data_IF_272663566491
#
_entry.id   IF_272663566491
#
_cell.length_a   1.000
_cell.length_b   1.000
_cell.length_c   1.000
_cell.angle_alpha   90.00
_cell.angle_beta   90.00
_cell.angle_gamma   90.00
#
_symmetry.space_group_name_H-M   'P 1'
#
loop_
_entity.id
_entity.type
_entity.pdbx_description
1 polymer ?
#
# COMPACT_ATOMS: atom_id res chain seq x y z
N UNK A 1 -29.10 -2.42 -21.33
CA UNK A 1 -27.77 -2.18 -21.55
C UNK A 1 -26.44 -3.25 -21.92
N UNK A 2 -25.85 -4.05 -21.90
CA UNK A 2 -24.66 -4.69 -21.54
C UNK A 2 -23.55 -3.67 -21.14
N UNK A 3 -23.54 -3.51 -19.52
CA UNK A 3 -22.14 -2.60 -18.70
C UNK A 3 -21.00 -3.36 -18.95
N UNK A 4 -20.90 -4.70 -19.91
CA UNK A 4 -19.38 -5.51 -19.81
C UNK A 4 -18.33 -4.22 -20.79
N UNK A 5 -18.85 -4.14 -22.23
CA UNK A 5 -17.95 -3.02 -22.90
C UNK A 5 -17.21 -1.86 -21.82
N UNK A 6 -18.35 -0.92 -21.24
CA UNK A 6 -17.74 0.47 -20.64
C UNK A 6 -17.19 -0.14 -19.05
N UNK A 7 -17.26 -1.74 -18.33
CA UNK A 7 -16.45 -2.28 -17.91
C UNK A 7 -15.05 -2.93 -17.64
N UNK A 8 -14.80 -3.29 -19.19
CA UNK A 8 -13.66 -3.60 -19.63
C UNK A 8 -13.10 -2.03 -20.22
N UNK A 9 -13.48 -1.49 -20.70
CA UNK A 9 -12.85 0.04 -21.39
C UNK A 9 -12.20 0.71 -19.85
N UNK A 10 -13.43 0.50 -18.61
CA UNK A 10 -12.74 1.25 -17.36
C UNK A 10 -11.81 0.35 -16.76
N UNK A 11 -11.36 -0.63 -16.62
CA UNK A 11 -10.85 -1.75 -15.89
C UNK A 11 -9.16 -1.60 -16.62
N UNK A 12 -9.31 -1.24 -18.09
CA UNK A 12 -8.06 -1.30 -18.98
C UNK A 12 -7.71 0.28 -18.68
N UNK A 13 -8.43 1.42 -18.63
CA UNK A 13 -8.27 2.67 -17.99
C UNK A 13 -7.58 2.84 -16.76
N UNK A 14 -8.11 1.86 -16.17
CA UNK A 14 -7.13 2.32 -14.53
C UNK A 14 -6.48 0.96 -14.18
N UNK A 15 -6.22 0.01 -14.91
CA UNK A 15 -5.15 -1.28 -14.86
C UNK A 15 -4.04 -0.45 -15.65
N UNK A 16 -4.06 0.37 -16.66
CA UNK A 16 -2.61 0.59 -17.58
C UNK A 16 -2.35 2.11 -17.73
N UNK A 17 -3.66 2.62 -17.83
CA UNK A 17 -3.34 4.16 -18.40
C UNK A 17 -3.38 4.94 -16.96
N UNK A 18 -4.16 4.87 -15.82
CA UNK A 18 -3.92 5.57 -14.61
C UNK A 18 -2.59 5.64 -14.03
N UNK A 19 -1.58 4.57 -13.91
CA UNK A 19 -1.08 4.22 -13.62
C UNK A 19 0.59 5.46 -13.89
N UNK A 20 0.57 5.30 -15.56
CA UNK A 20 1.19 6.28 -16.24
C UNK A 20 1.09 7.59 -15.89
N UNK A 21 -0.35 7.99 -15.48
CA UNK A 21 -0.90 9.25 -15.53
C UNK A 21 -0.36 9.82 -14.35
N UNK A 22 -0.25 8.47 -12.65
CA UNK A 22 0.35 9.19 -11.33
C UNK A 22 1.50 9.26 -11.37
N UNK A 23 2.42 8.89 -12.55
CA UNK A 23 3.87 8.28 -12.53
C UNK A 23 4.61 9.60 -12.97
N UNK A 24 3.66 10.39 -13.92
CA UNK A 24 3.97 11.85 -14.53
C UNK A 24 3.53 12.82 -13.52
N UNK A 25 2.54 12.68 -12.98
CA UNK A 25 2.05 13.58 -12.15
C UNK A 25 3.03 14.21 -11.01
N UNK A 26 3.55 15.26 -11.05
CA UNK A 26 4.31 15.76 -9.58
C UNK A 26 3.70 16.25 -8.17
N UNK A 27 2.77 15.99 -7.96
CA UNK A 27 2.17 16.03 -6.88
C UNK A 27 2.17 14.54 -5.69
N UNK A 28 2.65 13.40 -6.28
CA UNK A 28 2.63 12.53 -5.25
C UNK A 28 3.04 12.81 -4.64
N UNK A 29 4.73 12.87 -4.67
CA UNK A 29 5.54 13.24 -3.90
C UNK A 29 5.11 14.78 -2.62
N UNK A 30 4.52 15.93 -3.25
CA UNK A 30 3.92 16.52 -2.41
C UNK A 30 3.09 16.36 -1.12
N UNK A 31 2.45 14.98 -1.80
CA UNK A 31 0.95 14.58 -0.89
C UNK A 31 1.10 13.11 -0.70
N UNK A 32 1.85 12.46 0.00
CA UNK A 32 2.31 11.15 -0.08
C UNK A 32 1.51 10.48 0.33
N UNK A 33 0.85 10.91 1.84
CA UNK A 33 -0.33 9.63 2.38
C UNK A 33 -1.54 10.30 1.18
N UNK A 34 -1.59 11.08 0.60
CA UNK A 34 -2.92 11.52 -0.43
C UNK A 34 -2.74 10.16 -1.69
N UNK A 35 -1.43 10.26 -2.02
CA UNK A 35 -1.02 9.84 -3.13
C UNK A 35 -1.36 8.02 -2.78
N UNK A 36 -0.60 7.59 -1.55
CA UNK A 36 -0.84 6.46 -1.15
C UNK A 36 -2.70 5.67 -0.83
N UNK A 37 -3.41 6.35 -0.93
CA UNK A 37 -5.02 7.08 -0.67
C UNK A 37 -5.49 6.25 -2.00
N UNK A 38 -4.47 7.05 -3.25
CA UNK A 38 -5.07 7.11 -4.58
C UNK A 38 -4.89 5.86 -5.26
N UNK A 39 -3.91 5.40 -4.95
CA UNK A 39 -2.85 3.70 -5.48
C UNK A 39 -4.05 2.73 -4.94
N UNK A 40 -4.19 2.56 -3.51
CA UNK A 40 -4.85 1.93 -3.35
C UNK A 40 -6.41 1.78 -3.50
N UNK A 41 -6.81 3.33 -3.83
CA UNK A 41 -8.22 3.09 -4.80
C UNK A 41 -8.67 2.70 -5.54
N UNK A 42 -7.76 3.03 -6.68
CA UNK A 42 -7.59 2.32 -7.91
C UNK A 42 -7.40 1.03 -7.52
N UNK A 43 -6.09 0.00 -7.02
CA UNK A 43 -6.15 -1.09 -6.82
C UNK A 43 -7.49 -2.20 -6.13
N UNK A 44 -8.47 -1.47 -5.64
CA UNK A 44 -9.72 -1.93 -5.01
C UNK A 44 -10.85 -1.46 -5.85
N UNK A 45 -10.88 -0.86 -6.49
CA UNK A 45 -11.75 -0.10 -8.13
C UNK A 45 -11.25 -1.30 -9.09
N UNK A 46 -10.01 -1.17 -9.28
CA UNK A 46 -9.55 -2.34 -10.37
C UNK A 46 -10.31 -3.72 -10.12
N UNK A 47 -9.88 -4.12 -9.06
CA UNK A 47 -10.87 -5.57 -8.54
C UNK A 47 -11.73 -5.51 -8.52
N UNK A 48 -12.89 -4.74 -8.18
CA UNK A 48 -14.16 -4.51 -8.01
C UNK A 48 -14.74 -4.74 -9.95
N UNK A 49 -14.15 -3.88 -10.77
CA UNK A 49 -14.47 -3.83 -11.98
C UNK A 49 -13.89 -4.97 -12.64
N UNK A 50 -13.06 -5.80 -12.72
CA UNK A 50 -12.84 -7.21 -12.82
C UNK A 50 -13.88 -7.73 -12.47
N UNK A 51 -13.99 -7.84 -11.23
CA UNK A 51 -14.90 -8.82 -10.97
C UNK A 51 -16.81 -8.53 -11.40
N UNK A 52 -16.97 -7.68 -11.14
CA UNK A 52 -17.95 -7.06 -12.46
C UNK A 52 -17.98 -7.44 -13.34
N UNK A 53 -17.07 -6.87 -14.28
CA UNK A 53 -17.07 -7.73 -15.59
C UNK A 53 -16.88 -8.88 -15.50
N UNK A 54 -16.49 -10.01 -15.24
CA UNK A 54 -16.60 -11.39 -15.12
C UNK A 54 -18.08 -11.69 -15.06
N UNK A 55 -18.52 -11.24 -13.58
CA UNK A 55 -20.14 -11.33 -13.61
C UNK A 55 -21.12 -10.96 -15.08
N UNK A 56 -20.49 -9.82 -15.03
CA UNK A 56 -21.87 -9.62 -16.70
C UNK A 56 -21.52 -10.72 -17.56
N UNK A 57 -19.97 -11.11 -17.84
CA UNK A 57 -19.99 -11.91 -18.97
C UNK A 57 -20.19 -13.04 -19.22
N UNK A 58 -20.91 -13.36 -17.96
CA UNK A 58 -21.42 -14.63 -17.25
C UNK A 58 -22.99 -14.53 -17.15
N UNK A 59 -23.63 -12.97 -16.92
CA UNK A 59 -24.48 -13.31 -17.03
C UNK A 59 -25.34 -11.78 -17.91
N UNK A 60 -25.53 -12.06 -19.12
CA UNK A 60 -25.16 -10.82 -19.58
C UNK A 60 -26.71 -9.71 -19.46
N UNK A 61 -27.72 -10.77 -19.02
CA UNK A 61 -29.40 -10.65 -19.34
C UNK A 61 -29.42 -9.97 -17.37
N UNK A 62 -29.38 -10.92 -16.77
CA UNK A 62 -29.97 -10.22 -15.32
C UNK A 62 -28.82 -9.15 -14.55
N UNK A 63 -29.48 -8.67 -13.89
CA UNK A 63 -29.78 -7.08 -13.36
C UNK A 63 -28.78 -7.72 -12.04
N UNK A 64 -27.72 -6.56 -11.85
CA UNK A 64 -26.85 -6.92 -10.53
C UNK A 64 -27.51 -7.60 -8.84
N UNK A 65 -28.78 -6.64 -8.76
CA UNK A 65 -30.09 -7.29 -7.91
C UNK A 65 -30.18 -8.13 -8.12
N UNK A 66 -30.36 -9.17 -9.52
CA UNK A 66 -30.98 -10.15 -9.03
C UNK A 66 -29.76 -11.28 -8.82
N UNK A 67 -28.62 -11.20 -9.60
CA UNK A 67 -26.99 -11.76 -9.26
C UNK A 67 -26.83 -11.74 -7.56
N UNK A 68 -26.99 -10.36 -6.82
CA UNK A 68 -26.96 -10.48 -5.53
C UNK A 68 -27.66 -11.21 -4.52
N UNK A 69 -28.92 -11.47 -4.81
CA UNK A 69 -29.86 -12.31 -4.47
C UNK A 69 -29.45 -13.71 -4.72
N UNK A 70 -29.33 -14.13 -6.28
CA UNK A 70 -28.87 -15.51 -6.32
C UNK A 70 -27.56 -15.86 -5.31
N UNK A 71 -26.54 -14.80 -4.98
CA UNK A 71 -25.38 -15.03 -4.10
C UNK A 71 -25.53 -15.11 -2.89
N UNK A 72 -26.95 -14.79 -1.96
CA UNK A 72 -26.89 -14.95 -0.92
C UNK A 72 -27.76 -16.10 -1.06
N UNK A 73 -28.35 -16.57 -2.38
CA UNK A 73 -28.71 -18.03 -2.03
C UNK A 73 -28.03 -19.10 -2.40
N UNK A 74 -27.00 -18.83 -3.41
CA UNK A 74 -26.06 -19.77 -3.10
C UNK A 74 -24.84 -20.25 -1.96
N UNK A 75 -24.75 -18.82 -1.09
CA UNK A 75 -24.54 -19.35 -0.20
C UNK A 75 -25.27 -19.92 1.68
N UNK A 76 -26.60 -19.95 1.11
CA UNK A 76 -27.09 -20.92 1.58
C UNK A 76 -28.65 -20.06 2.79
N UNK A 77 -28.16 -18.53 2.54
CA UNK A 77 -29.28 -17.69 2.88
C UNK A 77 -30.60 -17.58 2.45
N UNK A 78 -31.53 -18.68 2.67
CA UNK A 78 -33.14 -18.84 1.92
C UNK A 78 -33.34 -17.56 1.98
N UNK A 79 -33.53 -16.79 1.02
CA UNK A 79 -35.19 -15.89 0.85
C UNK A 79 -36.05 -16.40 -0.25
N UNK A 80 -36.27 -17.61 0.35
CA UNK A 80 -37.79 -18.55 -0.62
C UNK A 80 -37.57 -18.31 -2.15
N UNK A 81 -37.85 -19.90 -2.59
CA UNK A 81 -38.21 -20.35 -3.65
C UNK A 81 -37.19 -20.95 -4.74
N UNK A 82 -37.06 -22.04 -4.31
CA UNK A 82 -36.46 -23.43 -5.26
C UNK A 82 -36.54 -22.66 -6.83
N UNK A 83 -35.27 -22.33 -7.14
CA UNK A 83 -34.57 -22.63 -8.55
C UNK A 83 -33.97 -23.68 -8.80
N UNK A 84 -34.06 -23.86 -9.92
CA UNK A 84 -33.17 -25.55 -10.81
C UNK A 84 -31.71 -25.47 -10.55
N UNK A 85 -30.53 -26.26 -10.33
CA UNK A 85 -29.92 -26.51 -9.96
C UNK A 85 -28.54 -25.22 -10.65
N UNK A 86 -28.03 -24.65 -10.35
CA UNK A 86 -27.00 -23.78 -10.72
C UNK A 86 -26.23 -23.96 -12.26
N UNK A 87 -26.70 -22.86 -13.11
CA UNK A 87 -25.71 -23.77 -14.30
C UNK A 87 -24.36 -23.11 -14.50
N UNK A 88 -23.29 -24.02 -15.78
CA UNK A 88 -22.71 -23.09 -15.39
C UNK A 88 -22.38 -21.84 -15.32
N UNK A 89 -23.30 -20.80 -16.22
CA UNK A 89 -22.98 -19.51 -16.13
C UNK A 89 -23.40 -18.89 -14.92
N UNK A 90 -24.33 -19.25 -13.88
CA UNK A 90 -24.18 -18.69 -12.75
C UNK A 90 -23.48 -19.21 -11.91
N UNK A 91 -22.56 -20.66 -11.34
CA UNK A 91 -21.75 -20.53 -11.12
C UNK A 91 -19.97 -19.63 -11.45
N UNK A 92 -19.45 -19.36 -12.52
CA UNK A 92 -18.99 -18.40 -13.14
C UNK A 92 -18.85 -16.89 -12.97
N UNK A 93 -20.53 -16.82 -12.48
CA UNK A 93 -20.93 -15.57 -12.22
C UNK A 93 -20.76 -14.72 -10.97
N UNK A 94 -20.71 -16.25 -9.77
CA UNK A 94 -20.60 -15.88 -8.50
C UNK A 94 -19.04 -16.91 -8.08
N UNK A 95 -18.54 -17.47 -8.64
CA UNK A 95 -17.26 -18.02 -8.86
C UNK A 95 -15.85 -17.41 -8.87
N UNK A 96 -16.30 -16.17 -9.90
CA UNK A 96 -15.15 -15.55 -10.64
C UNK A 96 -14.45 -14.25 -9.20
N UNK A 97 -15.50 -13.53 -9.13
CA UNK A 97 -15.57 -12.42 -7.82
C UNK A 97 -15.36 -13.35 -6.64
N UNK A 98 -15.85 -14.25 -6.38
CA UNK A 98 -15.42 -14.86 -4.93
C UNK A 98 -14.14 -15.38 -5.26
N UNK A 99 -13.53 -16.71 -5.92
CA UNK A 99 -12.03 -16.47 -5.91
C UNK A 99 -11.48 -15.31 -6.31
N UNK A 100 -11.33 -13.81 -6.96
CA UNK A 100 -10.80 -12.79 -6.64
C UNK A 100 -10.39 -12.59 -5.45
N UNK A 101 -11.85 -12.13 -4.60
CA UNK A 101 -11.82 -12.03 -3.46
C UNK A 101 -11.05 -12.91 -2.37
N UNK A 102 -11.06 -14.16 -2.23
CA UNK A 102 -10.53 -14.92 -1.77
C UNK A 102 -8.99 -14.82 -2.13
N UNK A 103 -8.50 -14.84 -3.11
CA UNK A 103 -7.16 -14.77 -3.69
C UNK A 103 -6.19 -13.55 -2.70
N UNK A 104 -7.37 -12.14 -3.18
CA UNK A 104 -6.33 -10.97 -2.29
C UNK A 104 -6.61 -11.26 -0.95
N UNK A 105 -7.57 -11.76 -0.57
CA UNK A 105 -7.43 -11.89 1.47
C UNK A 105 -6.65 -12.72 1.49
N UNK A 106 -6.73 -13.78 1.23
CA UNK A 106 -5.71 -15.28 1.32
C UNK A 106 -4.57 -14.68 0.93
N UNK A 107 -4.06 -14.09 0.18
CA UNK A 107 -2.68 -13.25 -0.19
C UNK A 107 -2.35 -12.05 0.69
N UNK A 108 -3.22 -11.48 0.99
CA UNK A 108 -2.87 -10.18 2.20
C UNK A 108 -2.57 -11.02 3.67
N UNK A 109 -3.42 -12.42 3.98
CA UNK A 109 -3.20 -13.29 4.94
C UNK A 109 -2.04 -13.93 5.25
N UNK A 110 -1.71 -14.09 3.89
CA UNK A 110 -0.37 -14.70 3.71
C UNK A 110 0.74 -13.78 3.87
N UNK A 111 0.45 -12.70 3.19
CA UNK A 111 2.26 -11.36 3.37
C UNK A 111 2.00 -11.10 4.88
N UNK A 112 1.06 -11.11 5.81
CA UNK A 112 0.95 -10.46 6.73
C UNK A 112 1.46 -11.73 8.02
N UNK A 113 0.85 -12.74 7.67
CA UNK A 113 1.43 -13.95 8.72
C UNK A 113 2.50 -14.03 7.93
N UNK A 114 3.78 -14.35 6.97
CA UNK A 114 4.77 -14.75 6.67
C UNK A 114 5.79 -13.58 7.40
N UNK A 115 5.35 -12.46 7.23
CA UNK A 115 5.99 -11.19 7.63
C UNK A 115 6.54 -11.31 9.23
N UNK A 116 4.99 -11.60 10.22
CA UNK A 116 4.97 -12.03 11.36
C UNK A 116 5.82 -12.89 12.31
N UNK A 117 5.76 -14.06 11.27
CA UNK A 117 6.92 -14.65 11.44
C UNK A 117 8.48 -14.65 11.73
N UNK A 118 8.77 -14.12 10.19
CA UNK A 118 9.99 -13.53 10.04
C UNK A 118 10.35 -12.62 11.14
N UNK A 119 9.44 -11.60 11.60
CA UNK A 119 9.42 -10.71 13.18
C UNK A 119 10.00 -11.76 14.15
N UNK A 120 8.92 -12.99 14.72
CA UNK A 120 9.10 -13.16 15.49
C UNK A 120 10.44 -14.22 15.98
N UNK A 121 11.05 -14.99 14.95
CA UNK A 121 12.42 -15.04 14.89
C UNK A 121 13.55 -13.95 14.92
N UNK A 122 13.07 -13.11 14.02
CA UNK A 122 14.64 -11.84 14.48
C UNK A 122 14.46 -10.98 15.99
N UNK A 123 12.68 -10.79 16.35
CA UNK A 123 12.90 -10.33 18.05
C UNK A 123 13.36 -11.94 19.02
N UNK A 124 13.29 -13.02 18.92
CA UNK A 124 14.02 -13.60 19.50
C UNK A 124 15.39 -13.57 19.26
N UNK A 125 16.08 -13.73 18.25
CA UNK A 125 17.53 -13.16 18.37
C UNK A 125 17.86 -11.76 18.93
N UNK A 126 17.14 -10.74 18.67
CA UNK A 126 17.24 -9.33 19.54
C UNK A 126 16.82 -9.38 20.93
N UNK A 127 16.15 -10.45 21.39
CA UNK A 127 15.83 -10.14 22.88
C UNK A 127 17.41 -10.99 23.29
N UNK A 128 18.12 -11.58 22.56
CA UNK A 128 19.18 -12.51 23.39
C UNK A 128 20.75 -11.41 22.67
N UNK A 129 20.62 -10.62 21.77
CA UNK A 129 21.65 -9.45 22.05
C UNK A 129 21.41 -8.15 21.32
N UNK A 130 20.33 -7.69 22.14
CA UNK A 130 19.61 -6.43 21.98
C UNK A 130 19.67 -5.48 23.54
N UNK A 131 20.46 -4.39 23.94
CA UNK A 131 19.67 -4.22 24.98
C UNK A 131 18.92 -3.14 24.73
N UNK A 132 18.06 -2.77 25.54
CA UNK A 132 16.94 -1.50 25.55
C UNK A 132 17.42 -0.24 26.33
N UNK A 133 17.55 0.39 25.82
CA UNK A 133 17.81 2.18 26.06
C UNK A 133 16.02 2.88 26.06
N UNK A 134 16.08 3.14 27.56
CA UNK A 134 15.21 3.98 28.27
C UNK A 134 15.47 5.64 27.38
N UNK A 135 16.24 5.69 27.48
CA UNK A 135 16.50 7.52 26.91
C UNK A 135 16.10 7.31 25.65
N UNK A 136 16.43 6.60 24.50
CA UNK A 136 16.08 6.30 23.25
C UNK A 136 14.76 5.84 22.88
N UNK A 137 14.28 5.21 23.70
CA UNK A 137 13.11 4.52 23.37
C UNK A 137 13.30 3.41 22.20
N UNK A 138 14.06 2.86 22.31
CA UNK A 138 14.73 2.01 21.19
C UNK A 138 15.87 0.82 21.77
N UNK A 139 15.95 -0.36 20.84
CA UNK A 139 16.61 -1.40 21.10
C UNK A 139 17.97 -0.97 20.22
N UNK A 140 18.90 -1.00 20.99
CA UNK A 140 20.47 -1.28 20.87
C UNK A 140 21.20 -2.22 20.50
N UNK A 141 21.32 -2.56 19.19
CA UNK A 141 22.07 -4.35 18.57
C UNK A 141 23.67 -3.61 18.41
N UNK A 142 24.63 -4.59 18.49
CA UNK A 142 25.93 -4.81 18.50
C UNK A 142 25.87 -4.81 17.34
N UNK A 143 25.98 -3.98 16.30
CA UNK A 143 26.32 -3.69 14.45
C UNK A 143 27.14 -3.19 14.29
N UNK A 144 28.36 -3.26 13.38
CA UNK A 144 29.44 -2.49 12.70
C UNK A 144 28.72 -1.24 11.69
N UNK A 145 27.58 -1.18 11.27
CA UNK A 145 27.17 -0.73 10.23
C UNK A 145 26.10 0.59 10.51
N UNK A 146 26.18 1.62 10.71
CA UNK A 146 25.17 2.14 10.52
C UNK A 146 23.52 1.67 10.41
N UNK A 147 22.70 1.19 11.05
CA UNK A 147 21.17 0.19 10.61
C UNK A 147 20.16 1.43 11.58
N UNK A 148 18.71 1.81 11.08
CA UNK A 148 17.70 1.66 11.79
C UNK A 148 17.02 1.07 10.91
N UNK A 149 15.91 -0.04 11.74
CA UNK A 149 14.69 -0.10 11.63
C UNK A 149 13.61 -0.47 12.83
N UNK A 150 12.31 -0.63 11.61
CA UNK A 150 11.49 -0.59 12.95
C UNK A 150 10.73 -2.12 12.77
N UNK A 151 10.20 -3.02 14.20
CA UNK A 151 9.83 -3.77 13.98
C UNK A 151 8.03 -3.70 14.30
N UNK A 152 7.19 -3.61 13.56
CA UNK A 152 5.76 -3.79 13.82
C UNK A 152 5.43 -5.00 14.24
N UNK A 153 4.30 -4.93 15.19
CA UNK A 153 3.05 -5.69 15.43
C UNK A 153 2.88 -5.34 17.17
N UNK A 154 2.63 -7.05 18.03
CA UNK A 154 2.02 -6.63 19.07
C UNK A 154 3.28 -6.02 20.22
N UNK A 155 4.10 -5.94 19.96
CA UNK A 155 5.20 -5.67 20.77
C UNK A 155 6.06 -4.74 19.94
N UNK A 156 5.43 -3.26 19.30
CA UNK A 156 6.10 -2.63 18.00
C UNK A 156 7.59 -2.15 18.74
N UNK A 157 8.26 -2.15 18.51
CA UNK A 157 9.83 -1.40 19.02
C UNK A 157 10.85 -1.09 17.73
N UNK A 158 11.57 0.21 17.92
CA UNK A 158 12.64 0.68 16.55
C UNK A 158 13.55 -0.04 17.48
N UNK A 159 14.82 -0.45 16.64
CA UNK A 159 15.75 -1.11 16.54
C UNK A 159 16.73 -0.20 15.97
N UNK A 160 18.05 0.33 16.68
CA UNK A 160 19.43 1.18 16.30
C UNK A 160 20.70 0.28 16.22
N UNK A 161 21.45 0.10 15.29
CA UNK A 161 22.95 0.05 15.71
C UNK A 161 23.52 0.51 16.46
N UNK A 162 24.53 0.06 17.53
CA UNK A 162 25.54 0.57 18.29
C UNK A 162 26.22 1.72 17.36
N UNK A 163 26.52 1.50 15.87
CA UNK A 163 27.65 2.11 14.95
C UNK A 163 26.72 3.52 14.71
N UNK A 164 25.21 3.50 14.97
CA UNK A 164 24.43 4.21 14.31
C UNK A 164 24.33 5.29 15.71
N UNK A 165 24.38 5.09 17.06
CA UNK A 165 24.44 5.63 18.50
C UNK A 165 25.61 6.39 18.20
N UNK A 166 27.16 5.99 17.57
CA UNK A 166 28.32 6.61 18.09
C UNK A 166 28.20 7.08 16.77
N UNK A 167 28.29 7.06 15.53
CA UNK A 167 28.33 8.06 14.66
C UNK A 167 27.14 8.87 14.04
N UNK A 168 26.09 8.78 14.37
CA UNK A 168 25.58 9.61 14.39
C UNK A 168 25.16 11.21 15.63
N UNK A 169 24.95 12.11 15.28
CA UNK A 169 24.77 13.25 16.00
C UNK A 169 23.15 12.88 17.26
N UNK A 170 23.12 13.83 18.01
CA UNK A 170 21.95 13.50 19.01
C UNK A 170 20.81 13.87 18.30
N UNK A 171 20.77 14.60 17.45
CA UNK A 171 19.61 15.41 16.70
C UNK A 171 19.58 14.35 15.26
N UNK A 172 20.68 13.83 14.59
CA UNK A 172 20.45 13.24 13.82
C UNK A 172 19.45 11.62 14.06
N UNK A 173 19.97 11.36 15.00
CA UNK A 173 19.67 10.13 16.04
C UNK A 173 18.45 10.28 15.81
N UNK A 174 18.25 11.26 17.02
CA UNK A 174 16.89 11.98 16.76
C UNK A 174 15.58 11.75 15.56
N UNK A 175 16.08 12.23 14.21
CA UNK A 175 15.57 12.46 13.37
C UNK A 175 14.76 11.15 12.93
N UNK A 176 16.21 10.16 12.74
CA UNK A 176 16.20 8.40 12.47
C UNK A 176 15.15 7.94 13.59
N UNK A 177 14.80 7.96 14.88
CA UNK A 177 14.32 7.27 15.32
C UNK A 177 12.71 7.69 14.99
N UNK A 178 12.36 9.27 14.92
CA UNK A 178 10.94 9.52 14.76
C UNK A 178 10.49 9.29 13.30
N UNK A 179 11.46 8.69 12.39
CA UNK A 179 11.18 8.35 11.02
C UNK A 179 10.73 6.82 11.30
N UNK A 180 11.45 5.99 12.18
CA UNK A 180 11.38 4.83 12.58
C UNK A 180 9.80 4.51 13.26
N UNK A 181 9.52 5.68 14.08
CA UNK A 181 8.61 5.11 15.18
C UNK A 181 7.06 5.85 14.21
N UNK A 182 7.26 6.65 13.13
CA UNK A 182 6.25 6.99 12.12
C UNK A 182 5.68 5.86 11.26
N UNK A 183 6.96 4.48 10.65
CA UNK A 183 6.50 3.57 10.28
C UNK A 183 5.63 2.88 11.19
N UNK A 184 5.48 2.41 12.50
CA UNK A 184 4.85 1.71 13.42
C UNK A 184 3.54 2.65 13.79
N UNK A 185 3.70 3.86 14.11
CA UNK A 185 2.33 4.19 14.15
C UNK A 185 1.27 4.66 12.97
N UNK A 186 2.09 4.76 11.79
CA UNK A 186 1.40 4.28 10.50
C UNK A 186 0.49 3.25 9.41
N UNK A 187 1.41 2.24 10.83
CA UNK A 187 1.41 0.60 10.26
C UNK A 187 1.91 0.56 8.78
N UNK A 188 2.56 1.18 8.70
CA UNK A 188 2.77 1.28 6.92
C UNK A 188 3.24 0.06 6.69
N UNK A 189 3.45 -1.47 6.85
CA UNK A 189 3.96 -2.59 6.73
C UNK A 189 2.38 -3.43 6.48
N UNK A 190 1.03 -2.94 7.15
CA UNK A 190 0.07 -3.40 6.79
C UNK A 190 -0.51 -3.03 4.58
N UNK A 191 -0.12 -1.50 5.05
CA UNK A 191 -0.46 -0.42 3.43
C UNK A 191 0.51 -1.63 2.49
N UNK A 192 1.72 -1.77 3.26
CA UNK A 192 2.42 -3.02 1.93
C UNK A 192 1.98 -3.67 1.62
N UNK A 193 1.61 -4.77 2.88
CA UNK A 193 1.37 -5.75 2.33
C UNK A 193 0.09 -6.09 1.61
N UNK A 194 -0.95 -5.02 1.49
CA UNK A 194 -2.09 -5.18 0.65
C UNK A 194 -1.34 -4.56 -0.77
N UNK A 195 -0.90 -3.90 -1.10
CA UNK A 195 -0.21 -3.71 -2.28
C UNK A 195 0.56 -4.88 -2.52
N UNK A 196 1.32 -5.91 -2.08
CA UNK A 196 1.97 -6.74 -2.14
C UNK A 196 1.12 -7.68 -2.52
N UNK A 197 -0.07 -7.94 -1.47
CA UNK A 197 -1.68 -9.24 -1.93
C UNK A 197 -1.77 -8.65 -3.61
N UNK A 198 -2.33 -7.29 -3.30
CA UNK A 198 -2.93 -7.00 -5.11
C UNK A 198 -1.89 -7.60 -6.41
N UNK A 199 -0.51 -6.93 -5.88
CA UNK A 199 0.43 -7.12 -6.98
C UNK A 199 0.72 -9.07 -6.99
N UNK A 200 0.71 -9.81 -5.92
CA UNK A 200 0.84 -10.93 -6.04
C UNK A 200 -0.28 -11.86 -6.70
N UNK A 201 -1.76 -11.55 -6.95
CA UNK A 201 -2.86 -11.58 -7.79
C UNK A 201 -2.93 -11.05 -9.25
N UNK A 202 -2.29 -9.75 -9.54
CA UNK A 202 -2.37 -9.23 -10.93
C UNK A 202 -1.12 -8.33 -11.22
N UNK A 203 -0.51 -9.29 -11.26
CA UNK A 203 1.40 -9.35 -11.24
C UNK A 203 1.75 -8.86 -12.92
N UNK A 204 0.93 -9.19 -13.97
CA UNK A 204 1.14 -9.30 -14.99
C UNK A 204 0.69 -7.25 -15.23
N UNK A 205 0.03 -6.95 -14.47
CA UNK A 205 -0.33 -5.40 -14.50
C UNK A 205 0.31 -4.25 -14.74
N UNK A 206 0.26 -2.90 -15.40
CA UNK A 206 1.01 -2.16 -14.98
C UNK A 206 0.69 -1.55 -13.27
N UNK A 207 -0.30 -1.21 -12.94
CA UNK A 207 -0.79 -0.77 -12.07
C UNK A 207 -0.45 -1.67 -10.46
N UNK A 208 -0.26 -2.87 -10.97
CA UNK A 208 0.12 -3.22 -9.53
C UNK A 208 1.41 -3.73 -9.71
N UNK A 209 2.48 -3.02 -10.25
CA UNK A 209 4.22 -3.24 -10.59
C UNK A 209 4.17 -1.90 -9.76
N UNK A 210 3.36 -0.30 -10.69
CA UNK A 210 3.51 0.57 -9.85
C UNK A 210 3.11 0.80 -8.29
N UNK A 211 2.08 0.18 -8.18
CA UNK A 211 1.67 0.97 -6.97
C UNK A 211 2.47 0.32 -6.22
N UNK A 212 2.95 -0.74 -6.23
CA UNK A 212 3.92 -1.67 -5.21
C UNK A 212 4.97 -0.83 -5.02
N UNK A 213 5.91 -0.32 -5.56
CA UNK A 213 7.19 0.59 -5.83
C UNK A 213 6.74 1.91 -5.42
N UNK A 214 5.66 2.54 -5.98
CA UNK A 214 4.93 3.93 -5.50
C UNK A 214 4.64 4.20 -4.19
N UNK A 215 3.95 2.85 -3.93
CA UNK A 215 3.56 2.87 -2.24
C UNK A 215 4.52 2.74 -0.86
N UNK A 216 5.89 1.86 -1.80
CA UNK A 216 6.78 2.03 -0.65
C UNK A 216 7.53 3.50 -0.55
N UNK A 217 7.58 3.92 -1.88
CA UNK A 217 8.51 5.41 -2.01
C UNK A 217 7.52 6.30 -1.02
N UNK A 218 6.43 6.24 -1.47
CA UNK A 218 5.41 6.94 -0.31
C UNK A 218 5.50 6.79 1.21
N UNK A 219 5.54 5.90 1.15
CA UNK A 219 5.65 5.19 2.77
C UNK A 219 6.92 6.03 3.58
N UNK A 220 7.95 6.15 2.78
CA UNK A 220 9.22 6.49 3.22
C UNK A 220 9.23 7.92 3.54
N UNK A 221 8.40 8.64 2.61
CA UNK A 221 8.11 10.15 2.46
C UNK A 221 7.47 10.24 3.84
N UNK A 222 6.55 9.74 3.81
CA UNK A 222 4.95 9.51 5.03
C UNK A 222 6.09 9.97 6.27
N UNK A 223 7.11 9.11 6.60
CA UNK A 223 8.04 8.97 7.81
C UNK A 223 8.69 10.10 7.70
N UNK A 224 9.62 10.38 6.22
CA UNK A 224 10.27 11.67 6.42
C UNK A 224 9.33 12.71 7.12
N UNK A 225 8.14 13.19 6.56
CA UNK A 225 7.63 14.02 7.24
C UNK A 225 7.01 14.54 8.45
N UNK A 226 7.16 12.74 9.04
CA UNK A 226 6.91 12.74 10.44
C UNK A 226 8.13 13.36 11.49
N UNK A 227 9.64 12.83 10.91
CA UNK A 227 10.52 13.45 11.80
C UNK A 227 11.07 14.88 11.50
N UNK A 228 10.24 15.23 10.29
CA UNK A 228 10.58 17.04 9.71
C UNK A 228 9.76 18.10 10.64
N UNK A 229 8.67 17.04 11.68
CA UNK A 229 7.56 17.94 12.31
C UNK A 229 8.99 18.16 13.92
N UNK A 230 9.48 17.77 13.75
CA UNK A 230 10.29 17.86 14.65
C UNK A 230 11.81 17.85 14.78
N UNK A 231 12.31 18.19 13.75
CA UNK A 231 13.78 18.16 13.44
C UNK A 231 13.94 18.98 11.96
N UNK A 232 15.36 19.12 11.28
CA UNK A 232 15.21 20.58 10.74
C UNK A 232 15.50 19.01 8.71
N UNK A 233 15.35 19.82 8.09
CA UNK A 233 15.66 19.77 6.67
C UNK A 233 16.85 18.57 6.75
N UNK A 234 18.18 19.56 7.25
CA UNK A 234 19.35 19.62 7.06
C UNK A 234 19.55 18.18 8.14
N UNK A 235 19.09 18.19 9.26
CA UNK A 235 19.52 16.75 10.45
C UNK A 235 18.83 15.94 9.40
N UNK A 236 17.60 15.89 9.34
CA UNK A 236 17.17 14.40 8.61
C UNK A 236 18.22 14.19 7.19
N UNK A 237 18.46 14.93 6.62
CA UNK A 237 19.10 14.84 5.13
C UNK A 237 20.17 14.39 5.21
N UNK A 238 21.53 15.30 6.19
CA UNK A 238 22.45 14.76 6.76
C UNK A 238 22.46 12.92 7.54
N UNK A 239 21.46 12.88 8.29
CA UNK A 239 20.81 11.03 8.66
C UNK A 239 21.22 10.30 7.70
N UNK A 240 20.06 10.67 6.52
CA UNK A 240 19.40 9.90 5.34
C UNK A 240 21.06 9.86 4.24
N UNK A 241 21.82 10.46 4.27
CA UNK A 241 23.10 10.26 4.02
C UNK A 241 24.01 9.33 4.57
N UNK A 242 24.34 9.55 5.83
CA UNK A 242 25.03 9.14 6.35
C UNK A 242 24.77 7.57 6.66
N UNK A 243 23.65 7.22 7.25
CA UNK A 243 23.01 5.29 7.16
C UNK A 243 23.20 4.89 5.64
N UNK A 244 22.84 5.87 4.33
CA UNK A 244 23.42 5.33 2.87
C UNK A 244 24.22 4.94 2.62
N UNK A 245 25.19 5.93 3.24
CA UNK A 245 26.87 5.95 2.85
C UNK A 245 27.54 4.82 3.48
N UNK A 246 27.17 4.50 4.92
CA UNK A 246 26.98 3.24 5.66
C UNK A 246 26.99 2.14 5.00
N UNK A 247 26.21 2.05 4.32
CA UNK A 247 25.44 0.58 3.75
C UNK A 247 26.42 0.31 2.25
N UNK A 248 26.83 1.06 1.53
CA UNK A 248 27.21 1.03 0.33
C UNK A 248 28.97 0.77 0.57
N UNK A 249 29.04 0.05 -0.21
CA UNK A 249 30.50 -0.55 -0.94
C UNK A 249 30.70 0.83 -1.82
N UNK A 250 31.81 1.23 -1.37
CA UNK A 250 32.17 2.61 -2.43
C UNK A 250 32.55 2.25 -3.76
N UNK A 251 31.46 2.63 -4.65
CA UNK A 251 31.47 2.46 -5.84
C UNK A 251 30.13 1.74 -6.30
N UNK A 252 29.26 0.75 -5.53
CA UNK A 252 28.31 0.17 -5.94
C UNK A 252 27.00 0.68 -5.18
N UNK A 253 26.43 1.65 -6.50
CA UNK A 253 24.57 2.49 -5.64
C UNK A 253 23.63 1.02 -6.66
N UNK A 254 23.27 0.37 -5.40
CA UNK A 254 22.42 -0.21 -5.37
C UNK A 254 20.29 0.13 -5.47
N UNK A 255 19.80 -0.66 -5.82
CA UNK A 255 18.21 -0.17 -5.95
C UNK A 255 17.66 1.22 -4.72
N UNK A 256 18.36 0.33 -3.59
CA UNK A 256 17.97 1.31 -2.46
C UNK A 256 18.41 2.71 -2.85
N UNK A 257 19.40 3.13 -3.41
CA UNK A 257 20.51 4.44 -3.53
C UNK A 257 19.29 5.28 -4.36
N UNK A 258 18.33 4.94 -5.33
CA UNK A 258 17.69 5.56 -6.11
C UNK A 258 16.30 6.12 -5.22
N UNK A 259 15.91 5.56 -4.05
CA UNK A 259 14.61 5.95 -3.89
C UNK A 259 15.33 7.21 -2.57
N UNK A 260 16.72 6.76 -2.14
CA UNK A 260 17.28 7.50 -0.72
C UNK A 260 17.13 9.14 -1.55
N UNK A 261 17.96 8.95 -3.31
CA UNK A 261 17.97 10.23 -3.51
C UNK A 261 16.76 11.29 -3.93
N UNK A 262 15.86 10.35 -4.71
CA UNK A 262 14.52 10.69 -4.98
C UNK A 262 14.04 11.56 -3.49
N UNK A 263 14.03 10.94 -1.87
CA UNK A 263 13.96 11.59 -1.08
C UNK A 263 14.56 12.76 -0.33
N UNK A 264 15.98 12.60 -0.64
CA UNK A 264 17.31 13.97 -0.49
C UNK A 264 16.48 14.80 -1.01
N UNK A 265 16.49 15.20 -2.53
CA UNK A 265 15.91 15.82 -3.29
C UNK A 265 14.68 16.36 -2.84
N UNK A 266 13.78 15.61 -2.44
CA UNK A 266 12.56 16.47 -1.94
C UNK A 266 12.91 16.92 -0.71
N UNK A 267 13.47 16.26 0.42
CA UNK A 267 13.44 17.00 1.84
C UNK A 267 14.21 18.45 1.69
N UNK A 268 15.57 18.45 0.75
CA UNK A 268 16.11 19.74 0.46
C UNK A 268 15.18 20.51 -0.56
N UNK A 269 14.50 20.27 -1.31
CA UNK A 269 14.04 20.84 -2.09
C UNK A 269 12.90 21.51 -2.14
N UNK A 270 12.82 23.18 -2.76
CA UNK A 270 11.43 23.78 -2.15
C UNK A 270 10.20 23.10 -1.77
N UNK A 271 9.81 23.42 -0.86
CA UNK A 271 8.46 22.95 -0.56
C UNK A 271 7.07 23.67 -0.81
N UNK A 272 6.75 23.30 -1.76
CA UNK A 272 5.50 24.01 -2.14
C UNK A 272 4.32 22.88 -2.17
N UNK A 273 3.39 23.47 -0.68
CA UNK A 273 2.34 23.19 -0.73
C UNK A 273 1.43 23.27 -1.62
N UNK A 274 0.46 21.88 -1.83
CA UNK A 274 -0.64 21.96 -2.82
C UNK A 274 -2.01 22.70 -2.42
N UNK A 275 -2.34 23.54 -3.50
CA UNK A 275 -3.52 24.15 -3.01
C UNK A 275 -4.59 23.63 -2.41
N UNK A 276 -5.55 23.72 -1.11
CA UNK A 276 -6.41 23.36 -0.39
C UNK A 276 -7.27 22.35 -1.24
N UNK A 277 -8.05 23.64 -2.34
CA UNK A 277 -8.53 23.01 -3.36
C UNK A 277 -8.35 21.59 -3.79
N UNK A 278 -7.04 21.62 -4.41
CA UNK A 278 -6.39 20.14 -4.85
C UNK A 278 -6.51 19.05 -3.99
N UNK A 279 -6.91 19.15 -2.60
CA UNK A 279 -6.08 18.21 -2.18
C UNK A 279 -7.94 17.76 -1.90
N UNK A 280 -8.67 18.69 -1.58
CA UNK A 280 -10.16 18.18 -1.61
C UNK A 280 -10.96 17.48 -2.79
N UNK A 281 -10.12 18.08 -4.01
CA UNK A 281 -10.63 17.22 -4.88
C UNK A 281 -10.13 15.61 -5.36
N UNK A 282 -8.27 15.71 -4.95
CA UNK A 282 -8.06 14.34 -4.92
C UNK A 282 -8.33 13.20 -3.76
N UNK A 283 -9.02 13.89 -2.83
CA UNK A 283 -9.33 13.15 -1.35
C UNK A 283 -10.60 12.73 -1.67
N UNK A 284 -11.56 13.06 -2.36
CA UNK A 284 -13.02 13.48 -2.90
C UNK A 284 -12.92 12.10 -4.29
N UNK A 285 -11.77 12.24 -4.89
CA UNK A 285 -11.89 11.29 -5.67
C UNK A 285 -11.12 9.93 -5.58
N UNK A 286 -9.91 9.71 -4.57
CA UNK A 286 -9.97 8.91 -3.86
C UNK A 286 -10.99 7.93 -3.17
N UNK A 287 -12.14 8.60 -2.98
CA UNK A 287 -13.27 8.17 -1.74
C UNK A 287 -13.88 7.18 -2.82
N UNK A 288 -14.47 8.41 -4.23
CA UNK A 288 -15.33 7.92 -5.08
C UNK A 288 -14.77 7.03 -6.28
N UNK A 289 -13.72 6.58 -6.55
CA UNK A 289 -13.03 5.92 -7.74
C UNK A 289 -13.39 4.47 -7.33
N UNK A 290 -13.37 3.87 -6.32
CA UNK A 290 -13.34 2.24 -5.73
C UNK A 290 -15.20 2.25 -5.64
N UNK A 291 -16.20 3.31 -6.16
CA UNK A 291 -17.65 2.53 -5.99
C UNK A 291 -17.87 3.25 -7.66
N UNK A 292 -17.01 3.73 -8.49
CA UNK A 292 -17.44 4.14 -9.83
C UNK A 292 -17.74 2.85 -10.86
N UNK A 293 -16.95 1.64 -10.09
CA UNK A 293 -17.90 0.00 -11.12
C UNK A 293 -19.09 -0.16 -11.15
N UNK A 294 -19.48 0.26 -9.71
CA UNK A 294 -20.87 0.12 -9.00
C UNK A 294 -21.32 0.87 -9.89
N UNK A 295 -21.38 2.16 -9.91
CA UNK A 295 -22.31 2.90 -10.93
C UNK A 295 -22.09 2.68 -12.77
N UNK A 296 -21.35 2.10 -12.66
CA UNK A 296 -21.37 1.60 -14.43
C UNK A 296 -21.84 0.56 -14.85
N UNK A 297 -22.18 -0.53 -13.95
CA UNK A 297 -22.93 -1.67 -13.65
C UNK A 297 -24.77 -1.54 -13.20
N UNK A 298 -24.42 -0.37 -12.47
CA UNK A 298 -26.08 -0.30 -11.98
C UNK A 298 -26.28 1.34 -11.60
N UNK A 299 -26.83 1.92 -12.97
CA UNK A 299 -27.04 3.75 -13.27
C UNK A 299 -28.18 3.83 -11.98
N UNK A 300 -28.28 4.58 -11.55
CA UNK A 300 -29.08 4.90 -10.51
C UNK A 300 -30.26 5.40 -11.38
N UNK A 301 -31.40 5.06 -11.22
CA UNK A 301 -32.34 5.56 -12.45
C UNK A 301 -33.49 4.01 -12.76
N UNK A 302 -32.60 2.55 -13.23
CA UNK A 302 -33.54 1.76 -14.09
C UNK A 302 -33.16 0.32 -13.07
N UNK A 303 -34.16 0.71 -12.24
CA UNK A 303 -34.70 -0.45 -11.22
C UNK A 303 -36.33 -0.15 -11.36
#
# INVERSE_FOLDING_TARGET
>A
MNATPALVGYTTMVGVVAPHVMLRAGWPHRAPALAVAVWHALAVSFSIGVALTAYNLAMPTEHLHAGLVGLLHSCGLDVGAGRPDPGMADRLAVGVPAAIAVALTASFAYQVARARRARTEHRETLDLVGRHSARLSATVLPYAIPAAYCLPGRRPRVVVSDAAVRELTPEQLGAVLEHEQAHIAGRHHLVLAAMEAFHSVFRLLPLAHHAREETALLLEMIADDHALRRHSDEVLATAMYEMAAARTPKGAFAAGGHTVLIRLQRVLGPRKAPHPALWGSVAALAMAVPLLPLLVACPPGLG
#
